data_IF_898072303071
#
_entry.id   IF_898072303071
#
_cell.length_a   1.000
_cell.length_b   1.000
_cell.length_c   1.000
_cell.angle_alpha   90.00
_cell.angle_beta   90.00
_cell.angle_gamma   90.00
#
_symmetry.space_group_name_H-M   'P 1'
#
loop_
_entity.id
_entity.type
_entity.pdbx_description
1 polymer ?
#
# COMPACT_ATOMS: atom_id res chain seq x y z
N UNK A 1 4.54 -19.93 1.37
CA UNK A 1 5.66 -19.66 1.52
C UNK A 1 5.62 -19.45 3.14
N UNK A 2 5.05 -18.84 3.63
CA UNK A 2 4.79 -18.39 5.29
C UNK A 2 5.02 -20.24 6.31
N UNK A 3 4.06 -21.15 5.84
CA UNK A 3 4.22 -22.14 6.09
C UNK A 3 6.48 -22.54 6.14
N UNK A 4 7.14 -22.47 5.50
CA UNK A 4 8.51 -22.24 5.34
C UNK A 4 9.38 -21.79 6.02
N UNK A 5 8.64 -20.30 6.36
CA UNK A 5 9.23 -19.24 6.54
C UNK A 5 8.59 -18.58 7.89
N UNK A 6 8.98 -18.85 9.18
CA UNK A 6 8.34 -18.31 10.30
C UNK A 6 8.73 -17.08 10.65
N UNK A 7 9.91 -16.36 10.30
CA UNK A 7 9.86 -15.22 10.41
C UNK A 7 9.40 -13.97 9.79
N UNK A 8 8.48 -14.42 8.52
CA UNK A 8 7.76 -13.40 7.35
C UNK A 8 6.03 -13.34 8.83
N UNK A 9 5.61 -12.56 8.44
CA UNK A 9 4.12 -12.38 9.21
C UNK A 9 3.15 -11.77 7.94
N UNK A 10 3.46 -11.11 7.39
CA UNK A 10 2.46 -10.91 6.04
C UNK A 10 3.29 -11.32 4.64
N UNK A 11 2.40 -11.81 3.81
CA UNK A 11 2.78 -11.93 2.44
C UNK A 11 1.60 -10.99 1.51
N UNK A 12 2.26 -10.84 0.04
CA UNK A 12 1.08 -10.24 -0.85
C UNK A 12 1.67 -10.64 -2.15
N UNK A 13 0.70 -10.53 -3.18
CA UNK A 13 1.49 -10.65 -4.48
C UNK A 13 1.19 -9.29 -5.17
N UNK A 14 1.55 -9.19 -6.59
CA UNK A 14 1.29 -8.48 -7.55
C UNK A 14 0.33 -8.57 -7.90
N UNK A 15 -0.28 -7.16 -8.89
CA UNK A 15 -1.60 -7.10 -9.28
C UNK A 15 -1.44 -7.16 -10.67
N UNK A 16 -2.72 -7.81 -11.69
CA UNK A 16 -2.78 -6.80 -12.91
C UNK A 16 -4.51 -5.93 -12.88
N UNK A 17 -3.97 -4.75 -13.19
CA UNK A 17 -4.30 -3.83 -12.71
C UNK A 17 -5.34 -3.76 -14.07
N UNK A 18 -7.25 -3.64 -13.95
CA UNK A 18 -8.35 -3.44 -14.98
C UNK A 18 -8.36 -2.43 -15.21
N UNK A 19 -9.71 -2.15 -16.18
CA UNK A 19 -10.64 -1.07 -16.03
C UNK A 19 -12.32 -1.48 -15.35
N UNK A 20 -13.04 -0.59 -15.47
CA UNK A 20 -14.51 -1.33 -15.24
C UNK A 20 -14.63 -2.41 -16.20
N UNK A 21 -14.64 -2.06 -17.49
CA UNK A 21 -14.78 -3.51 -18.57
C UNK A 21 -14.16 -4.73 -18.41
N UNK A 22 -12.98 -5.07 -17.52
CA UNK A 22 -12.19 -5.59 -16.96
C UNK A 22 -10.96 -6.12 -18.08
N UNK A 23 -10.78 -5.30 -19.27
CA UNK A 23 -9.70 -4.77 -19.61
C UNK A 23 -7.93 -4.83 -18.76
N UNK A 24 -7.08 -5.33 -19.08
CA UNK A 24 -5.97 -4.99 -18.66
C UNK A 24 -5.41 -3.37 -18.89
N UNK A 25 -5.08 -2.69 -18.07
CA UNK A 25 -4.26 -1.37 -18.61
C UNK A 25 -3.02 -1.64 -18.33
N UNK A 26 -2.19 -2.32 -16.96
CA UNK A 26 -0.99 -2.86 -16.45
C UNK A 26 -0.67 -3.26 -15.36
N UNK A 27 0.80 -4.24 -15.23
CA UNK A 27 0.82 -4.96 -14.30
C UNK A 27 1.74 -4.26 -13.24
N UNK A 28 1.80 -4.71 -11.94
CA UNK A 28 2.83 -4.28 -10.76
C UNK A 28 3.03 -4.55 -9.98
N UNK A 29 4.09 -4.87 -9.87
CA UNK A 29 4.52 -5.64 -8.72
C UNK A 29 5.00 -4.30 -7.21
N UNK A 30 4.88 -4.71 -6.04
CA UNK A 30 4.97 -4.44 -4.71
C UNK A 30 6.65 -4.85 -4.84
N UNK A 31 7.48 -3.79 -3.68
CA UNK A 31 8.93 -4.06 -3.32
C UNK A 31 8.71 -5.57 -2.64
N UNK A 32 9.10 -6.30 -3.08
CA UNK A 32 9.53 -7.93 -2.80
C UNK A 32 10.09 -8.36 -1.26
N UNK A 33 11.33 -7.46 -0.53
CA UNK A 33 12.24 -7.63 0.27
C UNK A 33 11.56 -6.61 1.38
N UNK A 34 11.45 -7.29 2.86
CA UNK A 34 10.94 -6.44 4.10
C UNK A 34 11.83 -5.24 3.95
N UNK A 35 13.20 -5.20 3.75
CA UNK A 35 13.86 -3.84 3.72
C UNK A 35 13.14 -2.68 3.37
N UNK A 36 13.02 -3.11 1.81
CA UNK A 36 12.95 -2.35 0.57
C UNK A 36 11.17 -1.92 0.93
N UNK A 37 10.61 -2.70 1.46
CA UNK A 37 9.03 -2.94 2.10
C UNK A 37 9.17 -1.76 2.80
N UNK A 38 9.94 -1.52 4.36
CA UNK A 38 10.10 -1.11 5.27
C UNK A 38 10.86 0.81 4.55
N UNK A 39 11.24 0.73 3.67
CA UNK A 39 11.85 2.35 3.34
C UNK A 39 11.03 2.75 2.39
N UNK A 40 9.36 1.87 2.43
CA UNK A 40 8.77 2.77 1.69
C UNK A 40 6.92 2.11 2.52
N UNK A 41 7.16 1.67 3.90
CA UNK A 41 6.05 1.90 3.97
C UNK A 41 5.03 3.01 4.73
N UNK A 42 5.67 3.97 4.48
CA UNK A 42 4.63 5.12 4.95
C UNK A 42 4.61 6.26 4.07
N UNK A 43 5.00 6.08 2.37
CA UNK A 43 4.69 6.54 1.43
C UNK A 43 3.43 6.04 0.58
N UNK A 44 3.23 4.37 0.23
CA UNK A 44 2.59 3.61 -0.13
C UNK A 44 2.30 2.53 0.84
N UNK A 45 0.58 2.07 0.70
CA UNK A 45 0.35 1.34 1.21
C UNK A 45 1.41 -0.41 0.67
N UNK A 46 1.98 -1.18 1.41
CA UNK A 46 2.66 -1.94 0.82
C UNK A 46 2.19 -3.52 0.10
N UNK A 47 1.10 -3.34 0.14
CA UNK A 47 0.21 -4.87 -0.11
C UNK A 47 -0.96 -4.42 -1.12
N UNK A 48 -1.55 -5.28 -1.81
CA UNK A 48 -3.00 -4.89 -2.28
C UNK A 48 -3.82 -5.98 -1.18
N UNK A 49 -4.73 -5.41 -0.75
CA UNK A 49 -5.18 -5.86 0.77
C UNK A 49 -5.79 -8.05 0.01
N UNK A 50 -6.40 -7.19 -1.07
CA UNK A 50 -6.74 -8.81 -1.70
C UNK A 50 -5.97 -9.60 -2.47
N UNK A 51 -4.72 -9.32 -2.06
CA UNK A 51 -3.60 -10.56 -2.64
C UNK A 51 -2.70 -10.83 -0.99
N UNK A 52 -3.43 -10.37 0.19
CA UNK A 52 -2.83 -10.78 1.53
C UNK A 52 -2.74 -12.13 1.92
N UNK A 53 -1.87 -12.79 2.42
CA UNK A 53 -2.33 -13.84 3.15
C UNK A 53 -1.28 -13.43 4.49
N UNK A 54 -1.68 -13.85 5.32
CA UNK A 54 -0.91 -13.42 6.83
C UNK A 54 -1.27 -14.24 8.05
N UNK A 55 -0.01 -14.61 8.68
CA UNK A 55 -0.21 -15.20 9.93
C UNK A 55 -1.38 -14.84 11.09
N UNK A 56 -2.31 -15.74 11.32
CA UNK A 56 -3.69 -15.88 11.82
C UNK A 56 -3.04 -15.44 13.55
N UNK A 57 -2.47 -16.35 14.13
CA UNK A 57 -1.63 -15.89 15.39
C UNK A 57 -1.25 -14.40 15.72
N UNK A 58 -0.54 -14.07 14.94
CA UNK A 58 0.24 -12.65 14.83
C UNK A 58 -1.35 -11.19 15.03
N UNK A 59 -1.89 -11.67 14.03
CA UNK A 59 -3.34 -11.16 13.65
C UNK A 59 -4.10 -10.72 14.84
N UNK A 60 -4.36 -11.87 15.12
CA UNK A 60 -5.18 -11.67 16.70
C UNK A 60 -4.17 -10.91 17.92
N UNK A 61 -3.02 -11.57 17.75
CA UNK A 61 -2.21 -10.50 19.19
C UNK A 61 -1.83 -9.46 18.53
N UNK A 62 -2.23 -8.90 17.41
CA UNK A 62 -2.53 -7.22 17.57
C UNK A 62 -3.88 -6.46 17.70
N UNK A 63 -4.54 -7.45 17.42
CA UNK A 63 -6.04 -7.36 17.72
C UNK A 63 -6.90 -7.23 16.28
N UNK A 64 -6.64 -7.94 15.11
CA UNK A 64 -7.50 -7.58 13.87
C UNK A 64 -7.15 -6.34 13.39
N UNK A 65 -8.69 -5.62 13.00
CA UNK A 65 -8.78 -4.55 12.05
C UNK A 65 -8.97 -3.12 13.11
N UNK A 66 -8.81 -2.25 13.43
CA UNK A 66 -9.04 -0.94 13.72
C UNK A 66 -10.67 -0.56 13.66
N UNK A 67 -11.75 -1.10 13.95
CA UNK A 67 -13.00 -0.46 13.37
C UNK A 67 -13.44 0.86 13.87
N UNK A 68 -12.15 1.60 14.35
CA UNK A 68 -12.98 3.38 14.62
C UNK A 68 -12.08 4.01 13.49
N UNK A 69 -11.22 3.28 12.67
CA UNK A 69 -10.61 3.74 11.73
C UNK A 69 -11.57 3.49 10.31
N UNK A 70 -11.81 5.10 9.70
CA UNK A 70 -12.55 5.22 8.33
C UNK A 70 -11.86 4.82 7.40
N UNK A 71 -11.23 4.03 7.00
CA UNK A 71 -10.30 3.72 6.19
C UNK A 71 -8.90 4.04 6.03
N UNK A 72 -7.90 3.17 5.11
CA UNK A 72 -6.71 2.21 5.39
C UNK A 72 -6.49 1.79 6.17
N UNK A 73 -7.52 0.44 6.74
CA UNK A 73 -7.07 -0.02 7.99
C UNK A 73 -6.52 -1.56 8.03
N UNK A 74 -6.02 -1.70 6.38
CA UNK A 74 -4.95 -2.93 5.80
C UNK A 74 -3.80 -1.95 6.05
N UNK A 75 -3.66 -0.94 6.07
CA UNK A 75 -2.02 -0.35 5.80
C UNK A 75 -1.90 -0.44 7.81
N UNK A 76 -2.36 0.39 8.63
CA UNK A 76 -2.31 0.19 9.92
C UNK A 76 -2.21 -1.17 10.14
N UNK A 77 -3.12 -1.79 10.09
CA UNK A 77 -2.89 -3.60 10.08
C UNK A 77 -1.57 -3.90 9.69
N UNK A 78 -0.84 -4.05 8.62
CA UNK A 78 0.43 -4.02 8.49
C UNK A 78 1.40 -3.47 9.30
N UNK A 79 1.27 -2.13 9.51
CA UNK A 79 2.15 -1.63 10.43
C UNK A 79 2.53 -2.68 11.40
N UNK A 80 1.50 -2.86 12.54
CA UNK A 80 1.13 -3.13 13.89
C UNK A 80 1.91 -4.89 13.49
N UNK A 81 1.36 -5.39 12.80
CA UNK A 81 1.55 -7.29 12.73
C UNK A 81 3.11 -6.57 12.16
N UNK A 82 3.96 -5.48 11.18
CA UNK A 82 5.49 -5.66 10.90
C UNK A 82 6.46 -5.73 12.32
N UNK A 83 5.56 -5.06 13.18
CA UNK A 83 6.00 -4.96 14.52
C UNK A 83 7.08 -6.45 14.97
N UNK A 84 6.08 -7.72 14.45
CA UNK A 84 6.48 -9.03 14.58
C UNK A 84 6.98 -9.88 14.01
N UNK A 85 7.26 -9.15 12.65
CA UNK A 85 8.19 -9.81 12.27
C UNK A 85 8.44 -9.65 10.63
N UNK A 86 8.92 -10.03 9.55
CA UNK A 86 9.40 -9.84 8.40
C UNK A 86 8.19 -10.05 7.40
N UNK A 87 8.02 -8.60 6.34
CA UNK A 87 7.43 -8.51 4.95
C UNK A 87 7.96 -9.04 3.75
N UNK A 88 7.09 -9.58 3.26
CA UNK A 88 7.84 -10.54 1.71
C UNK A 88 6.64 -10.39 0.59
N UNK A 89 6.84 -9.95 -0.46
CA UNK A 89 5.83 -9.41 -2.02
C UNK A 89 6.28 -10.36 -2.75
N UNK A 90 5.50 -11.69 -3.20
CA UNK A 90 5.77 -12.53 -3.79
C UNK A 90 5.56 -11.89 -5.10
N UNK A 91 6.73 -12.33 -6.02
CA UNK A 91 7.38 -11.71 -7.45
C UNK A 91 6.09 -12.26 -8.66
N UNK A 92 4.92 -12.60 -8.26
CA UNK A 92 4.06 -12.90 -9.49
C UNK A 92 2.73 -11.88 -9.54
N UNK A 93 1.88 -11.88 -10.60
CA UNK A 93 0.42 -11.25 -10.24
C UNK A 93 -0.31 -12.21 -9.89
N UNK A 94 -0.98 -12.00 -8.65
CA UNK A 94 -1.98 -13.15 -7.85
C UNK A 94 -3.40 -13.16 -7.91
N UNK A 95 -3.52 -11.34 -8.31
CA UNK A 95 -5.03 -10.61 -8.79
C UNK A 95 -5.09 -10.34 -10.07
N UNK A 96 -6.13 -9.73 -9.99
CA UNK A 96 -7.16 -8.87 -10.93
C UNK A 96 -7.56 -7.62 -10.43
N UNK A 97 -6.94 -6.40 -10.01
CA UNK A 97 -7.40 -5.24 -9.23
C UNK A 97 -7.95 -4.10 -10.28
N UNK A 98 -9.85 -4.18 -9.53
CA UNK A 98 -10.28 -3.17 -10.85
C UNK A 98 -9.85 -1.55 -9.72
N UNK A 99 -9.42 -0.75 -11.30
CA UNK A 99 -9.46 0.58 -10.69
C UNK A 99 -10.69 1.51 -11.01
N UNK A 100 -11.11 1.73 -9.45
CA UNK A 100 -12.15 2.76 -9.54
C UNK A 100 -11.94 3.99 -10.07
N UNK A 101 -12.70 4.86 -10.74
CA UNK A 101 -12.86 6.12 -11.78
C UNK A 101 -12.19 6.91 -10.71
N UNK A 102 -13.08 7.36 -9.50
CA UNK A 102 -12.22 8.11 -8.11
C UNK A 102 -12.86 7.21 -6.78
N UNK A 103 -11.57 7.47 -6.32
CA UNK A 103 -11.72 7.06 -4.78
C UNK A 103 -12.70 8.26 -3.69
N UNK A 104 -14.10 8.09 -3.61
CA UNK A 104 -14.41 8.92 -2.61
C UNK A 104 -14.21 9.17 -1.43
N UNK A 105 -13.46 8.29 -0.90
CA UNK A 105 -12.70 8.08 0.52
C UNK A 105 -11.38 8.94 0.54
N UNK A 106 -10.69 9.32 -0.24
CA UNK A 106 -9.39 9.78 -0.80
C UNK A 106 -8.81 10.87 0.52
N UNK A 107 -9.18 11.79 0.84
CA UNK A 107 -9.21 12.91 2.13
C UNK A 107 -9.21 12.31 3.07
N UNK A 108 -10.29 10.99 3.46
CA UNK A 108 -10.29 10.22 4.88
C UNK A 108 -9.07 9.82 4.95
N UNK A 109 -8.74 8.66 3.92
CA UNK A 109 -7.82 7.67 3.93
C UNK A 109 -6.54 8.31 4.01
N UNK A 110 -6.65 9.93 3.59
CA UNK A 110 -5.16 10.72 3.62
C UNK A 110 -4.97 11.14 4.93
N UNK A 111 -6.12 11.26 5.73
CA UNK A 111 -5.91 11.79 6.97
C UNK A 111 -5.59 10.29 8.12
N UNK A 112 -6.07 9.74 7.71
CA UNK A 112 -6.08 8.44 8.37
C UNK A 112 -4.02 7.83 8.45
N UNK A 113 -4.22 7.63 7.32
CA UNK A 113 -2.08 7.61 7.06
C UNK A 113 -1.38 8.39 7.60
N UNK A 114 -2.04 10.22 7.64
CA UNK A 114 -1.35 11.46 8.56
C UNK A 114 -1.33 10.91 10.22
N UNK A 115 -2.44 10.64 10.29
CA UNK A 115 -2.25 9.78 12.04
C UNK A 115 -1.79 8.85 12.54
N UNK A 116 -1.35 7.80 11.93
CA UNK A 116 -1.17 6.62 12.03
C UNK A 116 0.56 6.26 11.66
N UNK A 117 1.17 7.19 10.61
CA UNK A 117 2.46 7.29 10.54
C UNK A 117 2.93 8.50 11.34
N UNK A 118 2.43 8.96 12.08
CA UNK A 118 2.81 10.03 13.07
C UNK A 118 2.78 8.90 14.61
N UNK A 119 1.86 8.07 14.63
CA UNK A 119 1.87 6.93 15.81
C UNK A 119 2.98 5.98 15.79
N UNK A 120 3.43 5.63 14.35
CA UNK A 120 4.74 4.71 13.93
C UNK A 120 6.02 5.60 13.88
N UNK A 121 6.27 6.50 14.11
CA UNK A 121 7.52 7.14 13.45
C UNK A 121 8.40 6.96 13.83
N UNK A 122 8.87 6.11 15.13
CA UNK A 122 9.90 5.76 15.50
C UNK A 122 10.08 3.82 15.37
N UNK A 123 9.18 3.68 14.26
CA UNK A 123 8.85 2.03 14.25
C UNK A 123 9.90 1.96 12.76
N UNK A 124 9.54 2.89 11.87
CA UNK A 124 10.01 2.55 10.79
C UNK A 124 10.68 3.98 10.26
N UNK A 125 11.29 4.15 8.73
CA UNK A 125 12.34 4.95 8.40
C UNK A 125 11.66 6.02 8.06
N UNK A 126 12.10 7.05 7.57
CA UNK A 126 12.03 7.90 6.72
C UNK A 126 10.54 8.52 7.35
N UNK A 127 10.14 8.65 8.59
CA UNK A 127 9.00 9.79 9.15
C UNK A 127 9.13 11.02 8.37
N UNK A 128 9.98 11.62 8.52
CA UNK A 128 10.17 13.31 8.36
C UNK A 128 9.87 13.35 6.58
N UNK A 129 10.49 12.54 6.05
CA UNK A 129 10.34 13.14 4.56
C UNK A 129 9.12 12.11 4.11
N UNK A 130 8.39 11.03 4.18
CA UNK A 130 7.15 10.59 4.34
C UNK A 130 6.24 11.77 4.73
N UNK A 131 6.24 12.22 6.10
CA UNK A 131 5.21 13.33 5.88
C UNK A 131 5.21 14.58 5.08
N UNK A 132 6.37 14.78 4.30
CA UNK A 132 6.17 16.27 3.90
C UNK A 132 5.67 15.72 2.30
N UNK A 133 6.30 14.22 2.17
CA UNK A 133 5.48 14.01 0.79
C UNK A 133 4.36 13.80 0.69
N UNK A 134 3.52 13.10 2.02
CA UNK A 134 2.08 12.98 1.79
C UNK A 134 1.11 14.23 2.47
N UNK A 135 2.09 15.02 2.81
CA UNK A 135 1.44 16.53 2.75
C UNK A 135 1.17 17.34 1.55
N UNK A 136 2.50 17.33 0.36
CA UNK A 136 2.00 17.46 -0.80
C UNK A 136 1.48 16.95 -1.80
N UNK A 137 1.06 15.62 -1.12
CA UNK A 137 -0.14 14.70 -1.92
C UNK A 137 -1.50 15.28 -1.60
N UNK A 138 -1.57 15.61 -0.34
CA UNK A 138 -2.86 16.33 0.07
C UNK A 138 -3.19 17.68 -0.17
N UNK A 139 -2.16 18.46 -0.69
CA UNK A 139 -2.60 19.84 -1.30
C UNK A 139 -2.23 19.60 -2.46
N UNK A 140 -1.94 18.76 -3.14
CA UNK A 140 -2.35 18.07 -4.90
C UNK A 140 -3.72 17.69 -5.44
N UNK A 141 -4.29 17.19 -3.54
CA UNK A 141 -5.70 17.03 -4.04
C UNK A 141 -6.63 17.65 -4.21
N UNK A 142 -6.34 19.36 -3.82
CA UNK A 142 -7.28 20.64 -4.13
C UNK A 142 -6.76 20.89 -5.28
N UNK A 143 -6.18 20.47 -6.31
CA UNK A 143 -5.39 21.70 -7.18
C UNK A 143 -6.20 20.76 -8.51
N UNK A 144 -6.89 22.04 -8.99
CA UNK A 144 -7.90 21.60 -10.28
C UNK A 144 -6.80 20.41 -11.18
N UNK A 145 -6.92 19.15 -11.41
CA UNK A 145 -5.95 18.23 -12.50
C UNK A 145 -6.82 18.63 -13.75
N UNK A 146 -5.40 19.39 -14.74
CA UNK A 146 -5.97 18.80 -15.95
C UNK A 146 -5.85 17.86 -16.79
N UNK A 147 -7.50 17.19 -17.40
CA UNK A 147 -7.30 16.17 -18.02
C UNK A 147 -6.02 15.47 -18.71
N UNK A 148 -5.24 16.30 -19.27
CA UNK A 148 -3.88 15.88 -20.26
C UNK A 148 -2.86 15.39 -18.78
N UNK A 149 -2.97 15.48 -17.78
CA UNK A 149 -1.87 14.94 -16.74
C UNK A 149 -2.28 14.38 -16.00
N UNK A 150 -3.37 13.95 -16.00
CA UNK A 150 -4.02 12.62 -14.97
C UNK A 150 -3.46 11.21 -16.37
N UNK A 151 -3.89 11.41 -17.27
CA UNK A 151 -3.52 10.34 -18.22
C UNK A 151 -1.51 10.35 -18.46
N UNK A 152 -1.03 11.50 -18.54
CA UNK A 152 -0.21 11.23 -18.32
C UNK A 152 1.22 11.55 -17.22
N UNK A 153 0.26 11.57 -16.14
CA UNK A 153 1.16 10.92 -14.96
C UNK A 153 0.70 9.33 -14.46
N UNK A 154 -0.53 8.76 -14.91
CA UNK A 154 -0.56 7.88 -15.33
C UNK A 154 -0.21 6.47 -16.42
N UNK A 155 0.62 7.08 -17.03
CA UNK A 155 1.90 6.95 -17.78
C UNK A 155 2.83 6.90 -17.13
N UNK A 156 3.50 8.03 -16.54
CA UNK A 156 4.65 8.31 -16.26
C UNK A 156 4.75 7.51 -14.84
N UNK A 157 4.14 7.24 -13.96
CA UNK A 157 4.10 6.99 -12.87
C UNK A 157 4.42 5.22 -13.19
N UNK A 158 3.65 4.88 -13.68
CA UNK A 158 3.78 3.43 -14.38
C UNK A 158 4.38 2.15 -15.48
N UNK A 159 5.03 3.64 -16.01
CA UNK A 159 6.09 3.41 -17.19
C UNK A 159 7.87 2.71 -16.72
N UNK A 160 7.98 3.34 -15.04
CA UNK A 160 9.13 2.77 -14.66
C UNK A 160 9.44 1.36 -13.90
N UNK A 161 8.13 0.55 -14.10
CA UNK A 161 8.02 -0.97 -13.89
C UNK A 161 7.74 -1.72 -14.87
N UNK A 162 7.43 -1.29 -16.03
CA UNK A 162 7.93 -1.70 -17.51
C UNK A 162 8.68 -2.67 -18.14
N UNK A 163 9.82 -2.32 -17.44
CA UNK A 163 11.05 -2.85 -17.72
C UNK A 163 11.14 -4.22 -16.87
N UNK A 164 10.55 -5.30 -17.14
CA UNK A 164 11.23 -7.05 -16.77
C UNK A 164 10.98 -7.49 -18.19
#
# INVERSE_FOLDING_TARGET
FLEKNPNYVVTGTGAIIIDLKGNELYRFLNEERDEKIRERIFFRNPFFASSTLFRRNIFEKVGGYDENLKGAEDWDLWLRMGKYGKFYNLPFYGIKYRLPPLNPHRFINMRQVLKFTKKYRYDYPHYYRSRLINWLKMCYTFFPKPSFLENWLLRWRYTKNIKA
#
